data_IF_139836583901
#
_entry.id   IF_139836583901
#
_cell.length_a   1.000
_cell.length_b   1.000
_cell.length_c   1.000
_cell.angle_alpha   90.00
_cell.angle_beta   90.00
_cell.angle_gamma   90.00
#
_symmetry.space_group_name_H-M   'P 1'
#
loop_
_entity.id
_entity.type
_entity.pdbx_description
1 polymer ?
#
# COMPACT_ATOMS: atom_id res chain seq x y z
N UNK A 1 -6.35 -7.60 3.41
CA UNK A 1 -5.24 -8.17 3.46
C UNK A 1 -4.67 -8.47 4.10
N UNK A 2 -4.07 -9.69 4.45
CA UNK A 2 -2.96 -9.90 5.22
C UNK A 2 -1.61 -9.37 5.22
N UNK A 3 -0.61 -9.38 5.97
CA UNK A 3 0.85 -9.18 5.60
C UNK A 3 1.51 -9.77 4.77
N UNK A 4 1.48 -11.08 5.08
CA UNK A 4 2.47 -11.60 4.11
C UNK A 4 2.19 -11.39 2.00
N UNK A 5 0.79 -10.56 2.22
CA UNK A 5 0.07 -10.88 0.75
C UNK A 5 0.61 -9.10 0.47
N UNK A 6 0.33 -8.36 1.19
CA UNK A 6 1.12 -7.08 1.08
C UNK A 6 2.18 -6.93 0.56
N UNK A 7 3.30 -7.60 1.66
CA UNK A 7 4.97 -8.10 1.59
C UNK A 7 5.40 -8.41 -0.26
N UNK A 8 4.75 -9.48 -0.61
CA UNK A 8 4.84 -10.24 -1.97
C UNK A 8 4.34 -9.20 -2.65
N UNK A 9 3.38 -8.48 -2.81
CA UNK A 9 2.79 -7.35 -3.20
C UNK A 9 3.85 -6.39 -3.16
N UNK A 10 4.45 -5.81 -2.53
CA UNK A 10 5.39 -4.99 -2.41
C UNK A 10 6.57 -4.84 -3.18
N UNK A 11 7.05 -6.45 -2.98
CA UNK A 11 8.00 -6.99 -3.66
C UNK A 11 7.81 -6.83 -5.51
N UNK A 12 7.09 -7.68 -5.40
CA UNK A 12 6.57 -7.16 -7.45
C UNK A 12 6.57 -6.07 -7.73
N UNK A 13 6.15 -5.32 -7.29
CA UNK A 13 6.08 -4.12 -7.57
C UNK A 13 7.10 -2.70 -7.41
N UNK A 14 8.30 -3.34 -6.69
CA UNK A 14 9.16 -3.08 -6.56
C UNK A 14 9.13 -1.89 -5.86
N UNK A 15 8.24 -1.68 -4.28
CA UNK A 15 8.25 -0.58 -3.95
C UNK A 15 9.47 -0.49 -3.03
N UNK A 16 10.02 0.70 -2.45
CA UNK A 16 10.86 1.13 -2.01
C UNK A 16 10.53 0.80 -0.45
N UNK A 17 11.40 0.33 0.44
CA UNK A 17 11.21 1.04 1.92
C UNK A 17 10.89 2.14 2.40
N UNK A 18 9.98 2.70 2.82
CA UNK A 18 10.05 4.16 3.29
C UNK A 18 8.58 4.75 3.38
N UNK A 19 7.91 5.87 3.90
CA UNK A 19 6.75 6.38 4.20
C UNK A 19 5.65 6.13 3.00
N UNK A 20 6.00 5.85 2.24
CA UNK A 20 5.16 5.15 1.17
C UNK A 20 4.81 4.10 0.96
N UNK A 21 5.66 3.01 1.69
CA UNK A 21 5.24 1.80 1.63
C UNK A 21 4.11 1.84 2.78
N UNK A 22 4.82 2.42 4.18
CA UNK A 22 4.36 1.63 5.55
C UNK A 22 3.11 2.59 4.99
N UNK A 23 3.00 3.66 4.40
CA UNK A 23 1.37 4.13 4.42
C UNK A 23 0.49 2.81 3.91
N UNK A 24 0.61 2.48 2.61
CA UNK A 24 0.32 1.32 1.93
C UNK A 24 -0.24 0.05 3.12
N UNK A 25 0.92 -0.38 3.51
CA UNK A 25 0.69 -1.30 4.28
C UNK A 25 -0.77 -0.77 5.58
N UNK A 26 -0.36 0.32 6.39
CA UNK A 26 -0.95 0.76 7.17
C UNK A 26 -2.39 0.78 6.79
N UNK A 27 -2.61 1.21 5.46
CA UNK A 27 -4.49 1.46 5.06
C UNK A 27 -4.60 -0.30 4.48
N UNK A 28 -4.07 -0.97 4.11
CA UNK A 28 -4.48 -2.44 3.64
C UNK A 28 -4.39 -3.44 4.57
N UNK A 29 -3.53 -3.41 5.01
CA UNK A 29 -3.33 -4.88 6.37
C UNK A 29 -3.98 -3.99 7.67
N UNK A 30 -3.93 -3.20 8.15
CA UNK A 30 -3.85 -2.76 9.40
C UNK A 30 -5.35 -2.00 9.67
N UNK A 31 -6.12 -1.70 8.52
CA UNK A 31 -7.35 -0.83 7.80
C UNK A 31 -7.45 0.29 8.73
N UNK A 32 -6.11 0.97 8.60
CA UNK A 32 -6.37 1.90 8.85
C UNK A 32 -6.92 2.99 7.95
N UNK A 33 -7.51 4.39 8.55
CA UNK A 33 -7.72 5.09 6.95
C UNK A 33 -6.84 5.70 6.65
N UNK A 34 -7.02 6.46 5.21
CA UNK A 34 -5.65 7.43 4.75
C UNK A 34 -5.38 8.69 5.38
N UNK A 35 -6.05 9.21 6.23
CA UNK A 35 -6.00 10.41 6.89
C UNK A 35 -5.03 9.79 8.49
N UNK A 36 -5.73 8.76 9.05
CA UNK A 36 -4.53 8.69 10.04
C UNK A 36 -3.20 8.31 9.64
N UNK A 37 -3.66 7.60 8.52
CA UNK A 37 -1.86 6.69 8.18
C UNK A 37 -0.99 8.39 7.88
N UNK A 38 -1.71 8.94 7.64
CA UNK A 38 -0.67 10.38 7.02
C UNK A 38 -0.37 10.83 8.05
N UNK A 39 -1.19 10.56 9.26
CA UNK A 39 -0.39 11.80 10.52
C UNK A 39 0.34 10.55 11.05
N UNK A 40 0.06 10.12 11.27
CA UNK A 40 0.99 8.72 11.63
C UNK A 40 2.44 8.64 11.39
N UNK A 41 2.57 8.56 9.96
CA UNK A 41 3.83 8.83 9.72
C UNK A 41 4.22 10.33 8.88
N UNK A 42 3.26 11.22 9.18
CA UNK A 42 3.65 12.63 9.37
C UNK A 42 3.94 13.00 7.70
N UNK A 43 3.19 12.14 6.87
CA UNK A 43 3.09 12.85 5.42
C UNK A 43 2.23 13.19 4.91
N UNK A 44 2.23 14.02 3.73
CA UNK A 44 0.93 14.32 3.02
C UNK A 44 0.07 13.44 2.66
N UNK A 45 -1.46 13.50 2.65
CA UNK A 45 -2.34 13.05 2.38
C UNK A 45 -2.03 12.22 0.97
N UNK A 46 -1.74 13.03 -0.06
CA UNK A 46 -1.89 12.76 -1.41
C UNK A 46 -0.72 11.81 -1.60
N UNK A 47 0.77 11.28 -0.81
CA UNK A 47 1.52 10.39 -0.40
C UNK A 47 1.13 9.25 -0.45
N UNK A 48 0.15 9.12 0.69
CA UNK A 48 -1.05 7.72 1.10
C UNK A 48 -1.63 7.41 -0.01
N UNK A 49 -2.50 8.64 -0.74
CA UNK A 49 -3.56 8.19 -1.94
C UNK A 49 -2.79 7.90 -2.90
N UNK A 50 -2.07 8.08 -2.89
CA UNK A 50 -0.56 7.90 -4.55
C UNK A 50 0.01 6.36 -3.86
N UNK A 51 0.36 5.91 -2.46
CA UNK A 51 0.35 4.67 -2.62
C UNK A 51 -0.18 3.57 -2.60
N UNK A 52 -1.39 3.70 -1.64
CA UNK A 52 -2.74 2.66 -1.64
C UNK A 52 -3.15 2.85 -3.28
N UNK A 53 -2.99 3.67 -3.82
CA UNK A 53 -3.31 3.63 -5.69
C UNK A 53 -3.00 2.35 -5.92
N UNK A 54 -1.76 2.96 -6.33
CA UNK A 54 -0.48 2.17 -6.98
C UNK A 54 -0.67 0.62 -6.38
N UNK A 55 -0.95 0.04 -5.09
CA UNK A 55 -0.86 -0.52 -4.43
C UNK A 55 -2.01 -2.03 -5.21
N UNK A 56 -3.38 -0.98 -4.87
CA UNK A 56 -4.46 -1.80 -5.11
C UNK A 56 -4.36 -1.87 -6.74
N UNK A 57 -3.98 -0.91 -7.92
CA UNK A 57 -3.49 -1.44 -8.93
C UNK A 57 -3.02 -2.78 -9.44
N UNK A 58 -1.92 -2.73 -8.43
CA UNK A 58 -1.35 -3.73 -9.00
C UNK A 58 -1.71 -5.33 -8.58
N UNK A 59 -2.45 -5.07 -7.27
CA UNK A 59 -3.33 -6.27 -7.15
C UNK A 59 -4.26 -6.75 -7.75
N UNK A 60 -5.01 -5.70 -8.63
CA UNK A 60 -5.83 -5.85 -9.58
C UNK A 60 -5.46 -6.45 -10.74
N UNK A 61 -4.18 -6.19 -11.52
CA UNK A 61 -3.00 -6.64 -12.22
C UNK A 61 -2.77 -8.31 -12.20
N UNK A 62 -2.25 -8.45 -10.96
CA UNK A 62 -1.91 -9.77 -10.46
C UNK A 62 -2.87 -10.51 -10.42
N UNK A 63 -4.18 -10.19 -10.41
CA UNK A 63 -5.36 -11.04 -10.18
C UNK A 63 -5.96 -11.25 -11.58
N UNK A 64 -5.57 -10.72 -12.39
CA UNK A 64 -5.92 -10.64 -13.75
C UNK A 64 -4.75 -11.73 -14.66
N UNK A 65 -3.72 -11.85 -13.69
CA UNK A 65 -2.48 -12.90 -14.29
C UNK A 65 -3.15 -14.39 -13.80
N UNK A 66 -3.32 -14.46 -12.77
CA UNK A 66 -3.50 -15.42 -12.07
C UNK A 66 -5.20 -16.26 -12.08
N UNK A 67 -5.80 -15.37 -11.92
CA UNK A 67 -7.69 -15.83 -12.70
C UNK A 67 -7.70 -15.88 -13.80
#
# INVERSE_FOLDING_TARGET
MIAAQFNALAQLLRLRPGPAREAARLVLVDGMTQADAARKLDVSPNTVTNAVARARAGLVLVRKVIL
#
